data_IF_292074472631
#
_entry.id   IF_292074472631
#
_cell.length_a   1.000
_cell.length_b   1.000
_cell.length_c   1.000
_cell.angle_alpha   90.00
_cell.angle_beta   90.00
_cell.angle_gamma   90.00
#
_symmetry.space_group_name_H-M   'P 1'
#
loop_
_entity.id
_entity.type
_entity.pdbx_description
1 polymer ?
#
# COMPACT_ATOMS: atom_id res chain seq x y z
N UNK A 1 12.17 -7.62 31.47
CA UNK A 1 11.59 -8.78 30.95
C UNK A 1 11.21 -9.94 30.58
N UNK A 2 12.36 -10.55 29.68
CA UNK A 2 12.21 -11.11 28.41
C UNK A 2 10.76 -12.15 28.42
N UNK A 3 10.52 -12.23 27.35
CA UNK A 3 9.09 -12.83 26.72
C UNK A 3 9.13 -14.61 26.61
N UNK A 4 10.14 -14.79 27.49
CA UNK A 4 10.44 -16.12 27.70
C UNK A 4 9.83 -17.19 29.18
N UNK A 5 9.75 -16.63 30.11
CA UNK A 5 8.96 -17.04 31.15
C UNK A 5 7.62 -17.36 31.63
N UNK A 6 6.73 -17.70 30.47
CA UNK A 6 5.47 -17.57 30.42
C UNK A 6 5.36 -19.32 30.59
N UNK A 7 4.09 -19.76 31.38
CA UNK A 7 4.47 -20.91 31.63
C UNK A 7 3.02 -21.81 30.64
N UNK A 8 2.94 -23.02 30.62
CA UNK A 8 2.18 -22.86 29.71
C UNK A 8 0.77 -22.95 29.86
N UNK A 9 0.19 -22.75 30.87
CA UNK A 9 -0.88 -22.46 31.64
C UNK A 9 -0.91 -20.97 31.17
N UNK A 10 -1.00 -19.96 31.40
CA UNK A 10 -0.70 -18.86 31.38
C UNK A 10 -0.31 -18.23 29.55
N UNK A 11 0.29 -19.14 28.88
CA UNK A 11 -0.05 -19.14 27.45
C UNK A 11 -1.49 -19.67 26.89
N UNK A 12 -1.85 -20.36 27.34
CA UNK A 12 -2.61 -21.07 27.17
C UNK A 12 -4.34 -20.02 27.55
N UNK A 13 -4.22 -19.33 28.52
CA UNK A 13 -5.15 -18.47 29.04
C UNK A 13 -4.96 -17.32 28.26
N UNK A 14 -3.69 -16.59 27.76
CA UNK A 14 -3.46 -15.34 26.39
C UNK A 14 -4.23 -15.99 25.37
N UNK A 15 -3.95 -17.30 25.25
CA UNK A 15 -4.03 -17.72 23.48
C UNK A 15 -5.98 -17.62 23.42
N UNK A 16 -6.14 -18.29 24.76
CA UNK A 16 -8.01 -18.41 25.16
C UNK A 16 -8.52 -16.77 25.06
N UNK A 17 -7.72 -15.44 25.84
CA UNK A 17 -7.85 -14.46 25.92
C UNK A 17 -8.04 -13.75 24.34
N UNK A 18 -7.14 -13.72 23.34
CA UNK A 18 -6.75 -13.21 22.22
C UNK A 18 -8.00 -14.11 21.10
N UNK A 19 -8.47 -15.46 21.21
CA UNK A 19 -9.20 -16.16 20.72
C UNK A 19 -10.58 -15.28 21.23
N UNK A 20 -10.84 -14.88 22.33
CA UNK A 20 -12.18 -14.56 22.30
C UNK A 20 -12.42 -12.97 21.94
N UNK A 21 -11.22 -12.45 21.90
CA UNK A 21 -10.68 -10.88 21.70
C UNK A 21 -11.17 -11.27 20.24
N UNK A 22 -10.86 -11.72 19.57
CA UNK A 22 -11.15 -11.96 17.51
C UNK A 22 -12.97 -12.26 17.71
N UNK A 23 -13.30 -13.08 18.52
CA UNK A 23 -14.77 -13.38 18.14
C UNK A 23 -15.56 -11.90 18.64
N UNK A 24 -15.18 -11.39 19.29
CA UNK A 24 -15.87 -10.24 19.71
C UNK A 24 -15.61 -8.96 18.70
N UNK A 25 -14.49 -8.54 18.22
CA UNK A 25 -14.05 -8.16 17.43
C UNK A 25 -15.14 -8.33 15.79
N UNK A 26 -14.99 -10.08 15.31
CA UNK A 26 -15.60 -10.47 14.54
C UNK A 26 -16.97 -10.28 14.65
N UNK A 27 -17.60 -10.02 15.55
CA UNK A 27 -18.78 -9.82 16.32
C UNK A 27 -19.14 -8.40 16.10
N UNK A 28 -18.40 -7.52 16.28
CA UNK A 28 -18.18 -5.94 16.72
C UNK A 28 -18.51 -5.26 14.51
N UNK A 29 -17.57 -6.35 13.83
CA UNK A 29 -17.43 -6.00 12.64
C UNK A 29 -18.83 -6.18 11.92
N UNK A 30 -19.43 -7.44 12.07
CA UNK A 30 -20.70 -8.14 11.76
C UNK A 30 -21.95 -7.17 12.11
N UNK A 31 -21.97 -6.47 13.38
CA UNK A 31 -23.00 -5.80 13.68
C UNK A 31 -22.97 -4.29 12.79
N UNK A 32 -21.41 -3.87 12.82
CA UNK A 32 -20.88 -2.83 12.20
C UNK A 32 -21.72 -3.31 10.47
N UNK A 33 -23.04 -3.25 9.99
CA UNK A 33 -23.47 -3.59 8.96
C UNK A 33 -23.60 -2.47 7.88
N UNK A 34 -21.70 -2.77 7.11
CA UNK A 34 -21.46 -2.36 5.71
C UNK A 34 -21.25 -3.89 5.12
N UNK A 35 -22.47 -4.56 4.59
CA UNK A 35 -22.40 -5.49 3.55
C UNK A 35 -21.24 -5.53 2.75
N UNK A 36 -20.18 -5.73 3.27
CA UNK A 36 -18.98 -6.55 2.38
C UNK A 36 -19.24 -8.45 1.92
N UNK A 37 -19.93 -7.93 1.01
CA UNK A 37 -20.16 -9.33 -0.02
C UNK A 37 -18.62 -9.92 -0.35
N UNK A 38 -18.57 -11.62 0.03
CA UNK A 38 -17.40 -12.40 0.09
C UNK A 38 -16.84 -12.00 -1.41
N UNK A 39 -15.61 -11.21 -1.47
CA UNK A 39 -14.49 -10.64 -2.35
C UNK A 39 -14.88 -10.88 -3.94
N UNK A 40 -15.66 -10.69 -4.73
CA UNK A 40 -15.93 -10.47 -5.98
C UNK A 40 -14.96 -9.52 -6.15
N UNK A 41 -13.59 -9.92 -6.98
CA UNK A 41 -13.16 -9.36 -8.41
C UNK A 41 -12.37 -7.83 -7.57
N UNK A 42 -12.93 -7.49 -7.17
CA UNK A 42 -12.71 -5.45 -6.60
C UNK A 42 -11.77 -5.15 -5.60
N UNK A 43 -10.77 -4.79 -5.83
CA UNK A 43 -9.97 -4.30 -5.24
C UNK A 43 -9.85 -3.09 -4.03
N UNK A 44 -11.57 -2.97 -3.69
CA UNK A 44 -11.88 -2.17 -2.82
C UNK A 44 -11.52 -2.17 -1.60
N UNK A 45 -11.10 -2.73 -0.73
CA UNK A 45 -10.37 -3.13 0.51
C UNK A 45 -9.11 -2.45 0.42
N UNK A 46 -8.19 -2.98 -0.25
CA UNK A 46 -7.25 -2.67 -0.81
C UNK A 46 -6.84 -1.47 -0.92
N UNK A 47 -7.39 -0.82 -1.67
CA UNK A 47 -7.07 0.78 -1.79
C UNK A 47 -7.93 1.65 -1.12
N UNK A 48 -9.09 0.81 -0.10
CA UNK A 48 -9.56 1.84 1.62
C UNK A 48 -8.79 1.97 2.13
N UNK A 49 -7.64 0.73 2.34
CA UNK A 49 -6.63 0.88 3.46
C UNK A 49 -5.23 1.31 2.85
N UNK A 50 -4.91 1.72 1.75
CA UNK A 50 -3.78 2.53 1.07
C UNK A 50 -4.39 3.85 1.03
N UNK A 51 -5.58 4.54 1.25
CA UNK A 51 -6.03 5.81 1.33
C UNK A 51 -5.47 5.97 2.80
N UNK A 52 -5.84 5.41 3.70
CA UNK A 52 -6.07 5.61 5.05
C UNK A 52 -4.18 5.88 5.76
N UNK A 53 -3.44 5.50 4.70
CA UNK A 53 -1.71 5.56 5.05
C UNK A 53 -1.12 7.22 4.99
N UNK A 54 -0.23 7.18 5.51
CA UNK A 54 0.03 8.32 6.01
C UNK A 54 1.18 8.49 5.24
N UNK A 55 1.96 7.31 4.63
CA UNK A 55 2.59 7.38 3.18
C UNK A 55 2.53 7.78 1.87
N UNK A 56 2.89 8.73 1.01
CA UNK A 56 2.06 8.91 0.12
C UNK A 56 2.59 7.36 -0.86
N UNK A 57 1.23 6.51 -1.58
CA UNK A 57 1.30 5.64 -2.49
C UNK A 57 0.46 6.02 -3.98
N UNK A 58 1.40 5.32 -4.60
CA UNK A 58 1.37 5.65 -6.16
C UNK A 58 1.09 4.25 -6.68
N UNK A 59 0.25 3.80 -7.33
CA UNK A 59 0.28 2.61 -8.48
C UNK A 59 -0.16 2.97 -9.92
N UNK A 60 0.68 1.96 -10.81
CA UNK A 60 0.79 2.17 -12.13
C UNK A 60 0.44 1.05 -12.96
N UNK A 61 -0.10 0.83 -13.81
CA UNK A 61 -0.45 -0.28 -14.85
C UNK A 61 1.27 -0.48 -15.61
N UNK A 62 0.80 -1.38 -16.60
CA UNK A 62 2.54 -1.91 -17.35
C UNK A 62 2.73 -0.95 -18.25
N UNK A 63 1.86 -0.38 -18.84
CA UNK A 63 1.54 1.26 -19.37
C UNK A 63 2.32 2.43 -18.80
N UNK A 64 2.68 2.05 -17.59
CA UNK A 64 2.86 3.53 -16.88
C UNK A 64 2.31 4.13 -16.20
N UNK A 65 0.90 4.50 -16.69
CA UNK A 65 -0.54 5.00 -16.36
C UNK A 65 -0.61 5.01 -14.93
N UNK A 66 -0.72 5.86 -13.89
CA UNK A 66 -1.20 5.87 -12.67
C UNK A 66 -2.99 5.63 -12.74
N UNK A 67 -2.99 4.75 -11.70
CA UNK A 67 -4.43 4.11 -11.74
C UNK A 67 -4.88 4.32 -10.34
N UNK A 68 -4.45 5.18 -9.21
CA UNK A 68 -4.52 4.90 -7.40
C UNK A 68 -3.39 6.09 -7.18
N UNK A 69 -4.03 7.02 -6.45
CA UNK A 69 -2.99 8.47 -5.99
C UNK A 69 -3.73 8.34 -4.40
N UNK A 70 -3.09 8.29 -3.92
CA UNK A 70 -3.39 8.57 -2.26
C UNK A 70 -3.12 10.06 -1.88
N UNK A 71 -4.36 10.59 -0.90
CA UNK A 71 -4.25 11.76 -0.34
C UNK A 71 -2.78 12.36 0.35
N UNK A 72 -2.05 11.35 0.49
CA UNK A 72 -0.62 11.59 0.82
C UNK A 72 0.29 12.20 -0.11
N UNK A 73 -0.05 11.41 -1.69
CA UNK A 73 0.82 12.09 -2.87
C UNK A 73 0.22 13.19 -3.06
N UNK A 74 -0.85 13.84 -2.66
CA UNK A 74 -1.24 14.74 -3.46
C UNK A 74 -0.93 15.69 -2.62
N UNK A 75 -0.66 15.71 -1.30
CA UNK A 75 0.08 16.76 -0.52
C UNK A 75 1.84 16.73 -1.05
N UNK A 76 2.34 15.95 -1.03
CA UNK A 76 3.51 15.80 -1.38
C UNK A 76 3.79 16.11 -3.04
N UNK A 77 3.34 15.99 -3.84
CA UNK A 77 3.51 16.09 -5.28
C UNK A 77 2.79 17.32 -5.88
N UNK A 78 1.37 17.73 -4.82
CA UNK A 78 0.72 18.80 -5.23
C UNK A 78 -0.24 18.71 -6.36
N UNK A 79 -0.46 17.67 -6.84
CA UNK A 79 -1.67 17.32 -7.79
C UNK A 79 -3.42 16.77 -6.87
N UNK A 80 -3.92 16.53 -7.56
CA UNK A 80 -5.11 15.88 -7.45
C UNK A 80 -5.43 14.36 -8.00
N UNK A 81 -5.62 13.27 -7.68
CA UNK A 81 -5.80 12.09 -8.24
C UNK A 81 -6.64 12.09 -9.64
N UNK A 82 -7.67 12.81 -9.40
CA UNK A 82 -8.21 13.34 -10.74
C UNK A 82 -7.33 13.77 -11.88
N UNK A 83 -6.41 14.68 -11.47
CA UNK A 83 -5.76 15.69 -12.62
C UNK A 83 -4.60 14.47 -12.89
N UNK A 84 -4.35 13.10 -12.43
CA UNK A 84 -3.23 12.30 -12.49
C UNK A 84 -3.12 11.03 -12.81
N UNK A 85 -4.93 10.38 -12.39
CA UNK A 85 -5.13 9.23 -12.95
C UNK A 85 -5.44 8.90 -14.25
N UNK A 86 -4.38 8.23 -15.36
CA UNK A 86 -4.72 8.00 -16.35
C UNK A 86 -3.44 8.49 -17.03
N UNK A 87 -2.37 9.28 -16.41
CA UNK A 87 -1.65 9.81 -17.09
C UNK A 87 -0.46 9.13 -16.35
N UNK A 88 0.08 9.65 -17.43
CA UNK A 88 2.09 8.71 -17.64
C UNK A 88 2.54 9.26 -16.00
N UNK A 89 3.02 8.32 -15.52
CA UNK A 89 4.08 8.26 -14.18
C UNK A 89 5.21 9.90 -14.47
N UNK A 90 5.30 9.75 -15.81
CA UNK A 90 6.55 10.84 -16.09
C UNK A 90 6.18 12.46 -15.39
N UNK A 91 4.82 12.75 -15.16
CA UNK A 91 4.55 13.90 -14.75
C UNK A 91 5.34 14.01 -12.95
N UNK A 92 5.70 13.27 -12.67
CA UNK A 92 6.07 13.22 -11.00
C UNK A 92 7.76 13.25 -11.06
N UNK A 93 8.04 13.08 -12.26
CA UNK A 93 9.63 12.89 -12.78
C UNK A 93 10.27 14.17 -13.29
N UNK A 94 11.29 14.75 -12.68
CA UNK A 94 12.22 15.32 -13.78
C UNK A 94 12.36 15.04 -14.68
N UNK A 95 12.33 15.98 -15.73
CA UNK A 95 12.65 15.46 -17.45
C UNK A 95 13.85 14.65 -17.61
N UNK A 96 14.68 15.02 -17.26
CA UNK A 96 16.48 14.36 -17.34
C UNK A 96 16.40 12.74 -16.91
N UNK A 97 15.52 12.36 -15.73
CA UNK A 97 14.92 11.32 -15.40
C UNK A 97 14.46 9.92 -16.10
N UNK A 98 13.41 10.53 -16.49
CA UNK A 98 11.90 10.25 -16.91
C UNK A 98 12.30 8.96 -18.17
N UNK A 99 13.69 9.31 -19.24
CA UNK A 99 13.95 8.14 -19.43
C UNK A 99 15.03 6.91 -18.68
N UNK A 100 15.49 7.16 -17.95
CA UNK A 100 16.04 6.22 -16.78
C UNK A 100 15.37 5.67 -15.80
N UNK A 101 14.35 6.45 -15.70
CA UNK A 101 13.02 5.52 -14.67
C UNK A 101 12.16 4.53 -15.63
N UNK A 102 12.09 5.03 -16.68
CA UNK A 102 11.20 4.00 -17.83
C UNK A 102 11.98 2.66 -18.15
N UNK A 103 13.02 3.16 -18.26
CA UNK A 103 14.20 1.57 -18.67
C UNK A 103 14.25 0.87 -17.21
N UNK A 104 14.58 1.29 -16.32
CA UNK A 104 14.32 0.52 -14.85
C UNK A 104 13.00 -0.14 -14.29
N UNK A 105 11.63 0.21 -14.85
CA UNK A 105 10.53 -0.12 -14.75
C UNK A 105 10.47 -1.42 -15.64
N UNK A 106 10.70 -0.64 -16.67
CA UNK A 106 10.58 -2.42 -18.09
C UNK A 106 11.47 -3.63 -17.43
N UNK A 107 12.98 -3.28 -17.09
CA UNK A 107 13.81 -4.08 -17.04
C UNK A 107 12.93 -4.51 -15.60
N UNK A 108 12.28 -4.18 -14.53
CA UNK A 108 12.03 -4.68 -12.59
C UNK A 108 11.02 -5.67 -13.57
N UNK A 109 10.04 -5.18 -14.53
CA UNK A 109 8.72 -6.37 -15.07
C UNK A 109 9.35 -7.29 -15.64
N UNK A 110 10.82 -7.84 -16.08
CA UNK A 110 11.46 -9.02 -16.61
C UNK A 110 12.17 -9.56 -15.68
N UNK A 111 12.51 -8.74 -14.26
CA UNK A 111 13.02 -9.77 -13.31
C UNK A 111 12.25 -10.50 -12.48
N UNK A 112 12.82 -11.68 -12.31
CA UNK A 112 12.57 -13.04 -11.46
C UNK A 112 12.02 -13.04 -10.05
N UNK A 113 12.71 -11.60 -9.49
CA UNK A 113 12.40 -11.55 -8.13
C UNK A 113 11.70 -10.31 -8.29
N UNK A 114 10.21 -10.45 -8.04
CA UNK A 114 9.12 -8.99 -7.91
C UNK A 114 9.17 -8.21 -6.75
N UNK A 115 10.17 -8.32 -5.74
CA UNK A 115 10.77 -7.32 -4.61
C UNK A 115 12.04 -7.37 -4.51
N UNK A 116 12.59 -5.64 -4.43
CA UNK A 116 13.56 -5.10 -4.07
C UNK A 116 13.67 -4.98 -2.59
N UNK A 117 14.37 -5.42 -1.94
CA UNK A 117 14.65 -5.28 -0.21
C UNK A 117 14.56 -4.06 0.00
N UNK A 118 13.78 -3.04 1.23
CA UNK A 118 14.07 -2.00 1.14
C UNK A 118 15.15 -1.16 1.58
N UNK A 119 16.51 -2.18 2.13
CA UNK A 119 18.14 -1.66 2.24
C UNK A 119 18.72 -1.17 0.58
N UNK A 120 18.59 -1.53 -0.22
CA UNK A 120 18.57 -1.75 -1.55
C UNK A 120 17.78 -0.66 -2.62
N UNK A 121 17.07 0.21 -2.01
CA UNK A 121 16.55 1.99 -2.56
C UNK A 121 17.40 3.00 -2.48
N UNK A 122 17.60 3.16 -4.05
CA UNK A 122 18.35 4.01 -4.47
C UNK A 122 17.14 5.14 -4.18
N UNK A 123 17.74 6.36 -3.40
CA UNK A 123 16.85 7.60 -3.56
C UNK A 123 16.03 7.90 -4.63
N UNK A 124 15.09 8.26 -5.01
CA UNK A 124 14.05 8.04 -6.28
C UNK A 124 13.44 9.62 -6.06
N UNK A 125 14.31 10.68 -7.15
CA UNK A 125 13.23 11.76 -7.17
C UNK A 125 12.06 12.23 -7.56
N UNK A 126 11.55 12.62 -7.10
CA UNK A 126 10.12 13.37 -7.45
C UNK A 126 10.13 14.92 -7.93
N UNK A 127 9.15 14.95 -9.01
CA UNK A 127 8.97 16.07 -9.22
C UNK A 127 7.75 17.15 -9.04
N UNK A 128 7.39 17.98 -7.83
CA UNK A 128 6.26 18.44 -7.35
C UNK A 128 6.33 19.38 -8.61
N UNK A 129 4.36 20.12 -8.54
CA UNK A 129 4.00 20.91 -9.31
C UNK A 129 3.89 22.45 -9.38
N UNK A 130 5.26 23.02 -8.05
CA UNK A 130 5.37 24.10 -7.75
C UNK A 130 6.58 24.39 -8.34
#
# INVERSE_FOLDING_TARGET
MRDEDKTKEQLLSELHKTRNQLADLEKALSESGQTHESPSGDFSWATSLLSTLLDAVIIFDENQQIVFFNQSAEKIFGYQADEVEGQLLDILLPERLTDVHRRLVLAFKDMPEMTLSMDKRNEILGLRRD
#
